data_IF_731740343527
#
_entry.id   IF_731740343527
#
_cell.length_a   1.000
_cell.length_b   1.000
_cell.length_c   1.000
_cell.angle_alpha   90.00
_cell.angle_beta   90.00
_cell.angle_gamma   90.00
#
_symmetry.space_group_name_H-M   'P 1'
#
loop_
_entity.id
_entity.type
_entity.pdbx_description
1 polymer ?
#
# COMPACT_ATOMS: atom_id res chain seq x y z
N UNK A 1 20.00 -30.22 3.56
CA UNK A 1 20.53 -29.09 3.28
C UNK A 1 19.40 -28.06 2.45
N UNK A 2 19.07 -27.10 2.91
CA UNK A 2 18.30 -26.38 2.05
C UNK A 2 19.46 -25.60 1.21
N UNK A 3 20.08 -26.00 0.01
CA UNK A 3 20.41 -25.71 -0.77
C UNK A 3 19.39 -23.93 -1.28
N UNK A 4 19.50 -22.71 -1.02
CA UNK A 4 18.85 -22.02 -1.36
C UNK A 4 20.11 -21.22 -2.47
N UNK A 5 19.51 -21.47 -3.97
CA UNK A 5 20.29 -20.98 -5.02
C UNK A 5 20.34 -19.62 -4.74
N UNK A 6 21.43 -18.40 -4.96
CA UNK A 6 21.33 -17.10 -5.31
C UNK A 6 20.27 -17.00 -6.01
N UNK A 7 20.10 -16.97 -6.64
CA UNK A 7 18.78 -17.01 -7.84
C UNK A 7 17.42 -17.16 -7.28
N UNK A 8 17.05 -18.47 -6.29
CA UNK A 8 15.81 -18.60 -5.83
C UNK A 8 15.90 -17.33 -4.48
N UNK A 9 17.24 -17.43 -3.97
CA UNK A 9 17.25 -15.74 -2.94
C UNK A 9 16.65 -14.83 -3.22
N UNK A 10 17.14 -14.69 -4.65
CA UNK A 10 16.45 -13.08 -5.57
C UNK A 10 15.12 -12.78 -5.76
N UNK A 11 15.10 -14.40 -6.37
CA UNK A 11 13.35 -14.46 -6.45
C UNK A 11 12.49 -14.11 -5.10
N UNK A 12 12.64 -14.46 -4.26
CA UNK A 12 11.84 -14.50 -2.74
C UNK A 12 12.10 -13.09 -2.48
N UNK A 13 13.23 -12.22 -2.41
CA UNK A 13 13.58 -11.23 -1.93
C UNK A 13 12.28 -10.51 -3.04
N UNK A 14 12.62 -10.74 -3.99
CA UNK A 14 11.68 -9.75 -5.49
C UNK A 14 10.13 -9.56 -5.09
N UNK A 15 9.80 -11.24 -4.65
CA UNK A 15 8.64 -11.37 -4.43
C UNK A 15 8.34 -10.77 -3.15
N UNK A 16 8.80 -10.51 -2.16
CA UNK A 16 8.49 -9.65 -0.81
C UNK A 16 8.53 -8.27 -0.84
N UNK A 17 9.57 -7.80 -1.41
CA UNK A 17 8.91 -6.58 -2.28
C UNK A 17 7.77 -6.34 -2.70
N UNK A 18 7.47 -7.04 -3.80
CA UNK A 18 6.19 -6.63 -4.97
C UNK A 18 5.16 -6.83 -3.84
N UNK A 19 4.89 -8.02 -2.97
CA UNK A 19 3.80 -7.76 -2.06
C UNK A 19 3.57 -6.97 -0.68
N UNK A 20 4.83 -6.54 -0.43
CA UNK A 20 5.01 -4.94 0.21
C UNK A 20 4.46 -3.75 -0.23
N UNK A 21 5.16 -3.61 -1.53
CA UNK A 21 4.74 -2.54 -2.58
C UNK A 21 3.09 -2.38 -2.78
N UNK A 22 2.54 -4.07 -2.68
CA UNK A 22 1.55 -3.43 -3.35
C UNK A 22 0.33 -3.67 -1.78
N UNK A 23 0.68 -4.06 -0.42
CA UNK A 23 0.21 -3.68 1.02
C UNK A 23 0.36 -2.23 0.99
N UNK A 24 1.03 -1.40 0.53
CA UNK A 24 1.11 -0.09 0.84
C UNK A 24 0.53 0.69 -0.33
N UNK A 25 0.05 0.25 -1.03
CA UNK A 25 -0.85 1.04 -2.53
C UNK A 25 -2.40 0.65 -2.26
N UNK A 26 -2.49 -0.48 -1.68
CA UNK A 26 -4.02 -0.84 -1.19
C UNK A 26 -4.03 0.15 0.11
N UNK A 27 -3.19 0.37 1.46
CA UNK A 27 -3.54 0.75 2.44
C UNK A 27 -3.76 2.50 1.92
N UNK A 28 -2.73 2.75 1.20
CA UNK A 28 -2.65 4.20 0.49
C UNK A 28 -4.30 4.81 -0.42
N UNK A 29 -4.49 3.88 -1.15
CA UNK A 29 -6.16 3.86 -1.98
C UNK A 29 -7.43 3.56 -0.68
N UNK A 30 -7.43 3.23 -0.06
CA UNK A 30 -8.48 3.08 0.99
C UNK A 30 -8.53 4.36 1.79
N UNK A 31 -7.06 4.97 2.43
CA UNK A 31 -7.60 6.18 3.21
C UNK A 31 -7.60 7.09 2.23
N UNK A 32 -7.58 6.93 0.80
CA UNK A 32 -8.15 8.28 0.35
C UNK A 32 -9.62 8.29 -0.11
N UNK A 33 -9.92 7.02 -0.27
CA UNK A 33 -11.57 6.84 -0.17
C UNK A 33 -12.11 7.25 1.24
N UNK A 34 -11.63 6.48 2.27
CA UNK A 34 -12.19 6.92 3.42
C UNK A 34 -12.29 8.04 3.52
N UNK A 35 -10.79 9.37 3.18
CA UNK A 35 -10.78 10.76 3.46
C UNK A 35 -11.88 11.34 2.43
N UNK A 36 -12.22 11.28 1.04
CA UNK A 36 -13.20 11.31 0.09
C UNK A 36 -14.51 11.47 0.46
N UNK A 37 -14.83 9.92 1.25
CA UNK A 37 -16.18 9.86 1.61
C UNK A 37 -16.69 10.91 3.11
N UNK A 38 -15.34 10.79 3.85
CA UNK A 38 -15.89 11.89 4.93
C UNK A 38 -15.98 13.60 4.67
N UNK A 39 -15.27 14.08 3.64
CA UNK A 39 -15.55 15.01 2.85
C UNK A 39 -16.76 15.17 2.50
N UNK A 40 -17.09 14.30 1.38
CA UNK A 40 -18.52 14.72 0.67
C UNK A 40 -19.40 14.25 2.00
N UNK A 41 -19.88 13.79 2.98
CA UNK A 41 -20.45 13.63 4.29
C UNK A 41 -20.54 15.00 4.67
N UNK A 42 -19.11 15.69 5.37
CA UNK A 42 -18.96 16.91 5.63
C UNK A 42 -19.99 17.93 4.83
N UNK A 43 -19.64 17.84 3.35
CA UNK A 43 -20.13 19.30 2.52
C UNK A 43 -21.76 18.91 2.20
N UNK A 44 -22.33 17.61 2.63
CA UNK A 44 -24.10 17.44 2.84
C UNK A 44 -24.61 17.74 3.59
N UNK A 45 -23.55 17.58 5.12
CA UNK A 45 -24.13 17.69 6.29
C UNK A 45 -24.01 19.68 6.49
N UNK A 46 -22.93 20.29 5.86
CA UNK A 46 -23.10 22.15 5.60
C UNK A 46 -23.77 22.28 4.91
N UNK A 47 -24.04 21.69 3.33
CA UNK A 47 -25.28 21.95 2.76
C UNK A 47 -27.06 21.81 3.56
N UNK A 48 -26.90 20.40 4.40
CA UNK A 48 -27.98 20.70 5.00
C UNK A 48 -28.34 21.67 6.18
N UNK A 49 -27.25 22.36 6.93
CA UNK A 49 -27.41 23.22 7.56
C UNK A 49 -27.62 24.95 7.38
N UNK A 50 -27.15 25.15 5.98
CA UNK A 50 -27.18 26.44 5.20
C UNK A 50 -28.67 26.59 4.82
N UNK A 51 -29.37 25.29 4.34
CA UNK A 51 -31.21 25.23 4.24
C UNK A 51 -31.86 25.32 5.25
N UNK A 52 -31.57 24.47 6.43
CA UNK A 52 -32.61 24.69 7.77
C UNK A 52 -32.20 26.58 8.24
N UNK A 53 -31.13 26.49 8.40
CA UNK A 53 -31.00 27.85 8.94
C UNK A 53 -31.33 28.75 8.05
N UNK A 54 -31.26 29.25 6.62
CA UNK A 54 -32.50 29.59 5.91
C UNK A 54 -34.00 29.69 6.00
N UNK A 55 -34.68 28.32 6.50
CA UNK A 55 -35.83 27.75 6.15
C UNK A 55 -36.16 28.45 7.83
N UNK A 56 -35.21 28.52 8.84
CA UNK A 56 -35.84 29.09 10.17
C UNK A 56 -35.79 30.41 9.76
N UNK A 57 -34.87 31.12 9.02
CA UNK A 57 -34.73 32.80 8.90
C UNK A 57 -35.87 33.06 8.00
N UNK A 58 -36.59 32.46 7.47
CA UNK A 58 -38.11 32.93 7.00
C UNK A 58 -39.17 31.94 8.17
N UNK A 59 -39.35 32.15 8.94
CA UNK A 59 -40.08 31.65 9.88
C UNK A 59 -41.10 30.64 9.82
N UNK A 60 -40.29 29.83 8.79
CA UNK A 60 -40.83 28.60 8.97
C UNK A 60 -41.22 27.23 10.33
N UNK A 61 -40.76 27.80 11.27
CA UNK A 61 -40.89 26.88 12.47
C UNK A 61 -39.71 26.86 13.49
N UNK A 62 -40.10 26.33 14.80
CA UNK A 62 -38.51 26.09 15.15
C UNK A 62 -37.89 24.57 14.63
N UNK A 63 -38.69 23.65 14.13
CA UNK A 63 -38.27 22.84 13.47
C UNK A 63 -37.17 22.54 13.36
N UNK A 64 -36.94 23.64 12.37
CA UNK A 64 -35.56 24.32 11.73
C UNK A 64 -34.58 24.76 11.83
N UNK A 65 -34.78 25.27 13.69
CA UNK A 65 -34.04 25.82 14.29
C UNK A 65 -32.99 25.00 14.88
N UNK A 66 -33.98 24.14 15.63
CA UNK A 66 -33.59 22.56 15.92
C UNK A 66 -32.76 21.91 15.59
N UNK A 67 -33.46 21.77 13.52
CA UNK A 67 -32.71 20.65 12.82
C UNK A 67 -31.26 21.56 12.19
N UNK A 68 -31.32 23.17 12.04
CA UNK A 68 -30.09 23.54 11.92
C UNK A 68 -28.81 23.36 13.17
N UNK A 69 -29.20 22.95 14.34
CA UNK A 69 -28.59 22.89 15.52
C UNK A 69 -27.62 21.90 15.58
N UNK A 70 -28.71 20.77 15.05
CA UNK A 70 -28.26 19.25 15.31
C UNK A 70 -27.09 19.09 13.91
N UNK A 71 -27.76 19.36 12.41
CA UNK A 71 -26.72 19.32 11.70
C UNK A 71 -25.58 20.30 11.85
N UNK A 72 -25.42 20.94 12.21
CA UNK A 72 -24.24 21.69 12.29
C UNK A 72 -23.31 21.01 13.34
N UNK A 73 -23.78 20.79 14.61
CA UNK A 73 -23.35 19.50 15.74
C UNK A 73 -22.33 18.81 14.93
N UNK A 74 -23.00 18.23 14.21
CA UNK A 74 -22.93 16.86 13.38
C UNK A 74 -21.58 17.45 12.49
N UNK A 75 -21.84 18.25 11.33
CA UNK A 75 -20.77 18.86 10.83
C UNK A 75 -19.07 18.87 11.45
N UNK A 76 -19.64 19.87 12.64
CA UNK A 76 -18.48 20.20 13.44
C UNK A 76 -17.92 18.94 13.80
N UNK A 77 -18.41 17.64 14.52
CA UNK A 77 -18.19 16.75 14.36
C UNK A 77 -16.96 15.99 13.39
N UNK A 78 -17.76 15.85 12.79
CA UNK A 78 -16.56 15.60 11.24
C UNK A 78 -15.67 16.52 10.48
N UNK A 79 -15.63 17.76 10.88
CA UNK A 79 -14.38 18.09 10.60
C UNK A 79 -13.42 17.96 11.57
N UNK A 80 -13.98 18.12 12.91
CA UNK A 80 -12.89 17.43 13.87
C UNK A 80 -12.24 16.44 13.78
N UNK A 81 -13.18 14.90 13.44
CA UNK A 81 -12.37 13.78 13.25
C UNK A 81 -11.59 14.33 11.89
N UNK A 82 -11.67 14.84 10.55
CA UNK A 82 -10.97 14.81 9.94
C UNK A 82 -9.97 15.80 9.88
N UNK A 83 -9.67 16.95 11.03
CA UNK A 83 -8.41 17.52 11.58
C UNK A 83 -7.92 16.29 12.51
N UNK A 84 -8.37 15.39 13.08
CA UNK A 84 -7.14 14.40 13.95
C UNK A 84 -7.13 13.65 13.08
N UNK A 85 -7.44 12.95 12.19
CA UNK A 85 -7.21 12.10 10.71
C UNK A 85 -6.60 12.81 9.71
N UNK A 86 -5.46 12.96 9.85
CA UNK A 86 -4.41 12.86 9.03
C UNK A 86 -4.67 12.23 7.61
N UNK A 87 -5.76 11.84 7.38
CA UNK A 87 -5.85 10.12 6.41
C UNK A 87 -4.78 10.63 4.70
N UNK A 88 -4.97 12.03 4.70
CA UNK A 88 -4.21 12.31 3.13
C UNK A 88 -2.66 12.63 3.58
N UNK A 89 -2.43 12.91 4.87
CA UNK A 89 -0.77 12.77 4.84
C UNK A 89 -0.03 11.34 5.05
N UNK A 90 -1.59 10.83 5.92
CA UNK A 90 -1.30 8.81 5.84
C UNK A 90 -1.07 8.56 4.23
N UNK A 91 -1.77 8.55 3.61
CA UNK A 91 -2.18 8.51 2.06
C UNK A 91 -0.81 8.61 1.24
N UNK A 92 -0.38 9.91 1.24
CA UNK A 92 1.08 10.12 0.91
C UNK A 92 2.04 9.39 1.17
N UNK A 93 2.32 8.94 2.36
CA UNK A 93 3.36 8.75 3.25
C UNK A 93 3.45 7.16 2.60
N UNK A 94 2.39 6.25 2.47
CA UNK A 94 2.12 5.38 1.90
C UNK A 94 2.36 5.00 0.33
N UNK A 95 1.89 6.23 -0.40
CA UNK A 95 1.76 5.95 -2.02
C UNK A 95 3.70 6.26 -2.08
N UNK A 96 4.54 7.28 -1.51
CA UNK A 96 5.82 7.31 -1.65
C UNK A 96 6.67 6.27 -1.19
N UNK A 97 6.27 5.37 -0.15
CA UNK A 97 6.84 4.09 0.00
C UNK A 97 6.09 2.81 -0.61
N UNK A 98 5.68 2.67 -1.65
CA UNK A 98 5.40 2.18 -2.21
C UNK A 98 5.88 2.50 -3.71
N UNK A 99 6.13 3.52 -4.23
CA UNK A 99 6.93 4.31 -4.86
C UNK A 99 8.48 4.14 -5.14
N UNK A 100 9.36 4.03 -3.74
CA UNK A 100 10.18 3.53 -3.57
C UNK A 100 10.61 1.84 -3.26
N UNK A 101 9.73 1.21 -3.11
CA UNK A 101 9.63 0.26 -2.90
C UNK A 101 9.17 -0.79 -4.38
N UNK A 102 9.00 -0.11 -5.60
CA UNK A 102 8.60 -0.67 -6.29
C UNK A 102 10.33 -0.05 -7.57
N UNK A 103 10.83 1.34 -7.03
CA UNK A 103 12.42 1.45 -7.61
C UNK A 103 13.37 0.13 -7.32
N UNK A 104 13.00 -0.42 -6.26
CA UNK A 104 13.73 -1.26 -5.38
C UNK A 104 13.73 -2.35 -6.14
N UNK A 105 12.43 -3.03 -6.35
CA UNK A 105 11.80 -4.14 -7.23
C UNK A 105 12.78 -4.43 -9.20
N UNK A 106 12.14 -3.11 -9.44
CA UNK A 106 12.56 -3.03 -10.81
C UNK A 106 14.41 -3.40 -10.40
N UNK A 107 15.14 -2.43 -9.71
CA UNK A 107 16.55 -3.42 -9.05
C UNK A 107 16.91 -4.09 -9.42
N UNK A 108 16.20 -4.98 -8.84
CA UNK A 108 15.91 -6.50 -8.61
C UNK A 108 15.85 -7.35 -9.76
N UNK A 109 14.71 -6.81 -10.17
CA UNK A 109 14.40 -7.53 -11.93
C UNK A 109 16.05 -7.19 -12.59
N UNK A 110 16.17 -6.21 -12.47
CA UNK A 110 17.73 -6.30 -13.62
C UNK A 110 18.77 -6.59 -13.01
N UNK A 111 19.02 -6.86 -11.88
CA UNK A 111 19.69 -8.23 -11.48
C UNK A 111 19.21 -9.52 -11.92
N UNK A 112 18.20 -9.57 -11.97
CA UNK A 112 17.79 -11.04 -12.12
C UNK A 112 17.78 -11.76 -13.27
N UNK A 113 17.83 -10.78 -14.01
CA UNK A 113 17.94 -10.67 -15.75
C UNK A 113 19.73 -10.47 -16.10
N UNK A 114 20.39 -9.82 -15.44
CA UNK A 114 22.11 -9.61 -15.71
C UNK A 114 22.59 -11.37 -15.62
N UNK A 115 22.14 -11.81 -14.63
CA UNK A 115 22.31 -13.12 -13.88
C UNK A 115 21.91 -14.12 -14.67
N UNK A 116 20.94 -13.88 -15.43
CA UNK A 116 19.77 -14.85 -16.11
C UNK A 116 20.81 -15.10 -17.29
N UNK A 117 20.82 -13.83 -17.83
CA UNK A 117 21.97 -13.42 -19.51
C UNK A 117 23.27 -14.01 -19.77
N UNK A 118 23.81 -13.62 -17.79
CA UNK A 118 24.95 -14.29 -17.53
C UNK A 118 25.96 -12.86 -18.13
N UNK A 119 25.32 -11.91 -17.97
CA UNK A 119 26.33 -10.50 -18.13
C UNK A 119 26.94 -10.02 -17.08
N UNK A 120 26.43 -10.83 -15.54
CA UNK A 120 27.23 -10.45 -14.36
C UNK A 120 27.18 -11.96 -13.70
N UNK A 121 28.46 -11.91 -13.36
CA UNK A 121 28.80 -13.38 -12.56
C UNK A 121 28.16 -13.57 -10.91
N UNK A 122 28.10 -14.31 -10.23
CA UNK A 122 27.54 -14.82 -8.94
C UNK A 122 27.78 -13.87 -8.18
N UNK A 123 29.89 -13.89 -7.91
CA UNK A 123 30.30 -12.55 -6.73
C UNK A 123 29.30 -11.41 -7.58
N UNK A 124 29.05 -10.80 -8.37
CA UNK A 124 28.73 -9.66 -8.92
C UNK A 124 27.47 -9.49 -8.33
N UNK A 125 26.64 -10.35 -8.61
CA UNK A 125 25.14 -10.56 -8.54
C UNK A 125 25.04 -10.26 -6.97
N UNK A 126 25.95 -10.93 -5.93
CA UNK A 126 25.52 -11.10 -4.34
C UNK A 126 25.75 -9.50 -3.95
N UNK A 127 26.94 -9.23 -4.35
CA UNK A 127 27.77 -7.70 -4.55
C UNK A 127 25.99 -6.63 -4.27
N UNK A 128 25.38 -6.76 -5.43
CA UNK A 128 24.25 -5.53 -6.14
C UNK A 128 23.42 -6.29 -4.75
N UNK A 129 22.85 -7.30 -4.76
CA UNK A 129 21.76 -7.73 -3.72
C UNK A 129 22.12 -7.57 -2.48
N UNK A 130 23.28 -7.24 -1.70
CA UNK A 130 23.70 -7.17 -0.69
C UNK A 130 23.42 -5.73 -0.59
N UNK A 131 23.56 -4.46 -1.55
CA UNK A 131 23.49 -3.39 -1.31
C UNK A 131 22.29 -3.08 -1.72
N UNK A 132 21.06 -3.52 -2.46
CA UNK A 132 19.55 -3.17 -2.30
C UNK A 132 19.32 -3.84 -1.10
N UNK A 133 19.59 -4.92 -0.51
CA UNK A 133 19.10 -5.28 0.62
C UNK A 133 19.04 -4.04 2.02
N UNK A 134 20.67 -3.79 1.63
CA UNK A 134 20.98 -2.70 2.96
C UNK A 134 19.85 -1.38 3.19
N UNK A 135 19.92 -1.16 1.00
CA UNK A 135 19.03 -0.02 0.83
C UNK A 135 17.65 -0.04 1.33
N UNK A 136 16.88 -1.21 1.02
CA UNK A 136 15.62 -1.50 1.45
C UNK A 136 15.29 -1.58 2.87
N UNK A 137 16.55 -2.00 3.55
CA UNK A 137 16.31 -2.15 4.93
C UNK A 137 16.64 -0.66 5.93
N UNK A 138 17.19 0.15 5.31
CA UNK A 138 17.46 1.52 5.80
C UNK A 138 15.89 2.37 5.77
N UNK A 139 15.60 2.15 4.17
CA UNK A 139 14.17 2.51 3.94
C UNK A 139 13.26 2.28 4.75
N UNK A 140 13.26 0.74 4.92
CA UNK A 140 12.35 0.48 5.81
C UNK A 140 11.77 0.89 7.51
N UNK A 141 13.19 0.94 7.98
CA UNK A 141 13.19 1.87 9.26
C UNK A 141 12.43 3.04 9.30
N UNK A 142 12.28 3.72 8.47
CA UNK A 142 11.96 4.99 8.24
C UNK A 142 10.50 4.75 7.44
N UNK A 143 9.72 3.87 7.00
CA UNK A 143 8.50 3.78 6.22
C UNK A 143 7.30 3.96 7.48
N UNK A 144 6.13 4.32 6.88
CA UNK A 144 4.82 3.97 7.58
C UNK A 144 4.68 2.27 7.58
N UNK A 145 4.14 2.08 8.74
CA UNK A 145 3.91 0.31 9.01
C UNK A 145 2.54 -0.16 8.47
N UNK A 146 2.71 -0.94 7.80
CA UNK A 146 1.70 -1.55 7.17
C UNK A 146 1.21 -2.47 8.68
N UNK A 147 0.46 -1.86 9.07
CA UNK A 147 -0.46 -3.23 9.71
C UNK A 147 -0.89 -4.32 8.97
N UNK A 148 -0.38 -5.74 9.49
CA UNK A 148 -0.65 -6.74 8.35
C UNK A 148 -2.24 -7.01 7.74
N UNK A 149 -2.22 -6.67 7.00
CA UNK A 149 -3.63 -6.41 5.93
C UNK A 149 -3.46 -7.24 4.79
N UNK A 150 -3.76 -8.56 4.56
CA UNK A 150 -3.72 -9.34 3.97
C UNK A 150 -3.96 -9.27 2.70
N UNK A 151 -3.52 -8.83 1.87
CA UNK A 151 -3.40 -8.65 0.34
C UNK A 151 -3.96 -9.71 -0.73
N UNK A 152 -4.46 -10.59 0.32
CA UNK A 152 -5.21 -11.79 -0.15
C UNK A 152 -6.64 -12.14 0.61
N UNK A 153 -7.66 -11.59 -0.16
CA UNK A 153 -9.04 -12.20 0.33
C UNK A 153 -9.16 -13.76 1.35
N UNK A 154 -8.08 -14.37 0.95
CA UNK A 154 -8.73 -16.06 0.97
C UNK A 154 -8.13 -16.47 2.45
N UNK A 155 -6.50 -15.80 2.91
CA UNK A 155 -5.95 -15.74 3.91
C UNK A 155 -6.11 -15.17 5.41
N UNK A 156 -7.50 -16.36 5.49
CA UNK A 156 -7.95 -15.65 7.30
C UNK A 156 -6.86 -16.11 8.58
N UNK A 157 -5.92 -16.33 8.09
CA UNK A 157 -4.10 -16.63 9.31
C UNK A 157 -3.36 -15.67 9.33
N UNK A 158 -2.74 -15.64 10.29
CA UNK A 158 -1.97 -14.62 11.50
C UNK A 158 -1.68 -13.50 10.77
N UNK A 159 -1.91 -12.38 11.81
CA UNK A 159 -1.39 -11.43 11.86
C UNK A 159 0.56 -11.64 12.22
N UNK A 160 1.31 -10.93 12.16
CA UNK A 160 2.91 -10.98 12.26
C UNK A 160 3.68 -12.17 11.32
N UNK A 161 3.65 -11.68 10.15
CA UNK A 161 5.04 -12.03 9.25
C UNK A 161 4.65 -12.16 8.25
N UNK A 162 6.22 -12.20 7.67
CA UNK A 162 6.63 -12.14 5.81
C UNK A 162 5.79 -13.29 5.81
N UNK A 163 5.02 -13.10 4.15
CA UNK A 163 4.01 -14.04 3.79
C UNK A 163 4.88 -15.31 3.63
N UNK A 164 4.53 -16.32 3.49
CA UNK A 164 5.34 -17.48 2.78
C UNK A 164 5.09 -17.70 1.27
N UNK A 165 5.73 -17.31 0.00
CA UNK A 165 5.72 -16.92 -1.19
C UNK A 165 5.62 -17.95 -2.23
N UNK A 166 4.75 -18.54 -2.07
CA UNK A 166 5.10 -19.71 -3.28
C UNK A 166 5.73 -19.30 -4.80
N UNK A 167 6.50 -20.26 -5.06
CA UNK A 167 6.83 -20.09 -6.91
C UNK A 167 6.15 -19.55 -7.65
N UNK A 168 4.99 -20.14 -7.65
CA UNK A 168 3.75 -20.01 -8.71
C UNK A 168 3.12 -18.33 -8.11
N UNK A 169 3.59 -17.90 -7.03
CA UNK A 169 2.97 -16.69 -6.38
C UNK A 169 3.60 -15.35 -7.26
N UNK A 170 5.49 -16.12 -7.40
CA UNK A 170 6.65 -15.36 -7.35
C UNK A 170 6.53 -15.11 -8.88
N UNK A 171 6.09 -16.35 -9.54
CA UNK A 171 6.09 -16.47 -11.01
C UNK A 171 5.51 -15.35 -11.83
N UNK A 172 3.82 -15.18 -11.12
CA UNK A 172 2.85 -14.74 -11.58
C UNK A 172 3.71 -12.77 -12.02
N UNK A 173 4.67 -12.52 -11.38
CA UNK A 173 5.47 -11.03 -11.27
C UNK A 173 6.34 -11.22 -12.44
N UNK A 174 7.13 -12.24 -12.80
CA UNK A 174 8.02 -12.57 -13.67
C UNK A 174 7.98 -13.09 -14.60
N UNK A 175 8.48 -12.18 -16.46
CA UNK A 175 8.44 -13.18 -17.00
C UNK A 175 8.71 -14.75 -17.59
N UNK A 176 8.07 -15.20 -18.54
CA UNK A 176 8.83 -16.71 -18.60
C UNK A 176 10.03 -16.90 -18.73
N UNK A 177 11.28 -16.40 -19.35
CA UNK A 177 12.24 -16.39 -18.90
C UNK A 177 13.10 -16.18 -17.52
N UNK A 178 12.20 -16.05 -16.44
CA UNK A 178 12.79 -15.64 -15.35
C UNK A 178 11.73 -16.80 -14.25
N UNK A 179 10.76 -17.04 -14.53
CA UNK A 179 9.85 -18.19 -13.88
C UNK A 179 11.03 -19.41 -13.49
N UNK A 180 10.52 -20.08 -12.47
CA UNK A 180 11.12 -21.76 -11.93
C UNK A 180 10.52 -22.88 -13.20
N UNK A 181 9.71 -22.63 -13.31
CA UNK A 181 9.41 -23.65 -14.28
C UNK A 181 9.73 -23.56 -15.91
N UNK A 182 10.12 -22.27 -16.64
CA UNK A 182 11.05 -21.88 -17.52
C UNK A 182 12.02 -22.50 -18.06
N UNK A 183 13.16 -22.82 -16.37
CA UNK A 183 14.10 -23.41 -16.09
C UNK A 183 14.12 -24.39 -16.30
N UNK A 184 13.01 -25.57 -16.12
CA UNK A 184 13.32 -27.00 -16.47
C UNK A 184 12.74 -27.28 -17.84
N UNK A 185 12.52 -26.30 -18.82
CA UNK A 185 12.46 -26.81 -20.01
C UNK A 185 14.05 -26.91 -20.97
N UNK A 186 14.67 -25.57 -20.26
CA UNK A 186 15.90 -25.24 -21.11
C UNK A 186 16.84 -25.63 -20.86
N UNK A 187 16.98 -26.98 -19.74
CA UNK A 187 18.32 -27.38 -19.18
C UNK A 187 18.09 -28.94 -20.04
#
# INVERSE_FOLDING_TARGET
MFELSLFDHLRLTFGHIVYRQKAHSMIAHSRVVSNRLLRGAEALLMLGVAFTSLSAAYGRGPVYVIASAILGGMALLTLLLHLTFDLDTAARAHRSAAARLWQIREQYRAVLSDLHDGAIDAPEARQRRDALTATMRDFLEHAPSVASQPYQPNEQSAAVDEPALTDAQIDMFLPKSLQKEGRRVGA
#
